data_IF_903351270097
#
_entry.id   IF_903351270097
#
_cell.length_a   1.000
_cell.length_b   1.000
_cell.length_c   1.000
_cell.angle_alpha   90.00
_cell.angle_beta   90.00
_cell.angle_gamma   90.00
#
_symmetry.space_group_name_H-M   'P 1'
#
loop_
_entity.id
_entity.type
_entity.pdbx_description
1 polymer ?
#
# COMPACT_ATOMS: atom_id res chain seq x y z
N UNK A 1 7.14 78.05 39.79
CA UNK A 1 5.94 78.42 39.98
C UNK A 1 5.41 77.32 40.71
N UNK A 2 5.22 77.84 42.00
CA UNK A 2 4.09 78.29 42.62
C UNK A 2 3.36 76.84 43.48
N UNK A 3 3.85 76.98 45.08
CA UNK A 3 3.48 77.68 46.13
C UNK A 3 3.31 76.37 47.21
N UNK A 4 4.14 76.62 48.08
CA UNK A 4 4.06 77.15 49.45
C UNK A 4 3.35 77.88 50.43
N UNK A 5 2.39 77.44 51.21
CA UNK A 5 2.48 78.42 52.09
C UNK A 5 1.65 76.98 53.27
N UNK A 6 2.27 77.15 55.01
CA UNK A 6 2.42 77.76 55.74
C UNK A 6 1.66 78.30 56.79
N UNK A 7 1.42 77.51 57.87
CA UNK A 7 1.48 78.47 58.94
C UNK A 7 0.94 77.41 59.82
N UNK A 8 1.61 76.79 61.15
CA UNK A 8 2.64 77.92 62.31
C UNK A 8 1.31 78.64 62.38
N UNK A 9 0.76 77.80 64.02
CA UNK A 9 0.53 79.17 65.25
C UNK A 9 0.77 77.65 66.57
N UNK A 10 2.00 78.02 67.28
CA UNK A 10 2.24 77.85 68.61
C UNK A 10 0.77 78.36 69.58
N UNK A 11 0.81 77.78 71.05
CA UNK A 11 0.61 78.43 72.09
C UNK A 11 -0.35 78.00 72.86
N UNK A 12 -0.68 78.12 74.73
CA UNK A 12 0.64 77.73 75.43
C UNK A 12 -0.24 76.58 76.00
N UNK A 13 0.82 76.65 77.27
CA UNK A 13 -0.10 75.53 78.66
C UNK A 13 -1.10 76.35 79.22
N UNK A 14 -1.62 75.89 80.21
CA UNK A 14 -2.60 76.02 80.95
C UNK A 14 -3.13 75.24 82.11
N UNK A 15 -3.08 74.91 83.57
CA UNK A 15 -3.43 74.63 84.20
C UNK A 15 -4.55 73.97 84.75
N UNK A 16 -4.65 72.84 85.56
CA UNK A 16 -5.68 72.43 86.18
C UNK A 16 -6.40 73.01 86.79
N UNK A 17 -7.89 72.55 86.19
CA UNK A 17 -9.28 72.99 86.70
C UNK A 17 -10.13 71.58 86.60
N UNK A 18 -9.66 70.57 86.31
CA UNK A 18 -10.41 69.20 86.50
C UNK A 18 -10.32 68.25 87.53
N UNK A 19 -9.14 68.65 88.44
CA UNK A 19 -8.90 68.54 89.67
C UNK A 19 -10.16 68.74 90.49
N UNK A 20 -10.56 69.90 90.65
CA UNK A 20 -11.69 70.34 91.58
C UNK A 20 -13.26 69.82 91.27
N UNK A 21 -13.54 69.44 89.91
CA UNK A 21 -14.43 68.83 89.51
C UNK A 21 -14.73 67.80 89.92
N UNK A 22 -14.00 66.69 90.24
CA UNK A 22 -14.00 65.21 90.69
C UNK A 22 -14.16 65.04 92.10
N UNK A 23 -14.02 67.02 92.64
CA UNK A 23 -14.75 66.43 94.31
C UNK A 23 -15.92 66.79 94.98
N UNK A 24 -17.16 67.51 93.89
CA UNK A 24 -18.50 68.08 94.10
C UNK A 24 -19.03 67.08 93.24
N UNK A 25 -18.82 66.13 92.04
CA UNK A 25 -19.45 65.33 91.46
C UNK A 25 -19.96 63.92 92.36
N UNK A 26 -21.21 64.01 92.76
CA UNK A 26 -21.80 62.89 93.20
C UNK A 26 -21.83 61.23 92.24
N UNK A 27 -20.84 60.62 92.82
CA UNK A 27 -19.97 59.68 91.90
C UNK A 27 -21.19 58.34 91.97
N UNK A 28 -22.12 58.60 92.64
CA UNK A 28 -23.31 57.48 91.61
C UNK A 28 -23.97 57.85 90.66
N UNK A 29 -24.17 59.21 90.52
CA UNK A 29 -24.61 59.57 89.09
C UNK A 29 -24.18 59.28 87.61
N UNK A 30 -22.23 59.54 87.50
CA UNK A 30 -21.61 59.18 86.64
C UNK A 30 -21.50 57.59 86.40
N UNK A 31 -21.80 56.79 87.40
CA UNK A 31 -21.47 55.04 87.10
C UNK A 31 -22.89 54.72 86.51
N UNK A 32 -24.21 55.52 86.65
CA UNK A 32 -25.32 55.16 86.49
C UNK A 32 -25.32 55.31 84.58
N UNK A 33 -24.97 56.33 83.67
CA UNK A 33 -25.09 56.64 82.77
C UNK A 33 -24.38 55.83 81.66
N UNK A 34 -23.27 55.36 82.04
CA UNK A 34 -21.94 54.18 81.40
C UNK A 34 -22.62 53.21 81.56
N UNK A 35 -23.41 52.65 82.66
CA UNK A 35 -24.46 51.34 82.85
C UNK A 35 -25.38 51.12 81.12
N UNK A 36 -25.98 52.62 81.46
CA UNK A 36 -27.21 52.66 80.17
C UNK A 36 -26.39 52.82 78.84
N UNK A 37 -25.30 53.26 78.54
CA UNK A 37 -24.71 53.60 77.00
C UNK A 37 -24.07 52.05 76.74
N UNK A 38 -23.39 51.49 78.37
CA UNK A 38 -22.89 49.97 77.22
C UNK A 38 -24.30 48.91 77.48
N UNK A 39 -25.66 48.92 77.78
CA UNK A 39 -26.46 48.48 77.51
C UNK A 39 -27.58 48.41 76.09
N UNK A 40 -27.55 49.49 75.83
CA UNK A 40 -27.47 50.07 74.59
C UNK A 40 -26.96 49.45 73.14
N UNK A 41 -25.72 49.83 73.22
CA UNK A 41 -24.83 49.05 72.76
C UNK A 41 -24.56 47.74 72.21
N UNK A 42 -24.47 46.96 73.72
CA UNK A 42 -25.02 45.15 73.78
C UNK A 42 -26.26 45.24 72.60
N UNK A 43 -27.83 45.92 72.81
CA UNK A 43 -28.59 45.30 71.69
C UNK A 43 -28.37 45.66 70.40
N UNK A 44 -27.86 46.30 70.25
CA UNK A 44 -27.57 46.75 68.31
C UNK A 44 -27.05 45.36 67.60
N UNK A 45 -25.52 45.37 69.14
CA UNK A 45 -24.98 44.30 68.34
C UNK A 45 -25.54 42.65 68.06
N UNK A 46 -26.08 42.33 69.14
CA UNK A 46 -26.85 41.09 69.10
C UNK A 46 -27.70 40.76 68.31
N UNK A 47 -28.74 41.49 67.36
CA UNK A 47 -29.42 42.07 66.52
C UNK A 47 -28.53 41.54 64.94
N UNK A 48 -27.63 42.35 65.02
CA UNK A 48 -27.08 42.00 64.06
C UNK A 48 -25.98 40.52 63.56
N UNK A 49 -25.98 40.36 64.47
CA UNK A 49 -25.14 39.03 64.43
C UNK A 49 -26.04 37.26 64.22
N UNK A 50 -27.13 38.09 64.34
CA UNK A 50 -28.73 36.46 64.15
C UNK A 50 -28.92 36.70 62.43
N UNK A 51 -29.13 38.26 62.66
CA UNK A 51 -29.55 37.99 60.73
C UNK A 51 -28.32 37.41 59.98
N UNK A 52 -27.26 37.57 60.58
CA UNK A 52 -25.88 37.09 59.46
C UNK A 52 -26.04 35.35 59.41
N UNK A 53 -26.11 34.84 60.97
CA UNK A 53 -26.56 33.04 60.96
C UNK A 53 -27.50 32.51 59.97
N UNK A 54 -28.80 33.08 59.95
CA UNK A 54 -30.01 32.97 59.10
C UNK A 54 -29.45 33.07 57.31
N UNK A 55 -29.04 33.72 57.29
CA UNK A 55 -28.05 34.44 56.18
C UNK A 55 -27.14 33.31 55.63
N UNK A 56 -25.95 33.12 56.68
CA UNK A 56 -25.09 31.70 56.27
C UNK A 56 -25.82 30.52 56.38
N UNK A 57 -26.60 30.00 57.28
CA UNK A 57 -27.55 28.57 56.84
C UNK A 57 -28.19 28.94 55.71
N UNK A 58 -28.86 29.65 54.80
CA UNK A 58 -29.64 29.80 53.72
C UNK A 58 -28.51 29.66 52.85
N UNK A 59 -27.20 30.50 52.50
CA UNK A 59 -25.91 30.44 51.59
C UNK A 59 -25.56 28.84 51.52
N UNK A 60 -25.26 28.36 52.50
CA UNK A 60 -25.26 27.11 52.60
C UNK A 60 -26.03 25.96 52.26
N UNK A 61 -27.69 26.00 52.46
CA UNK A 61 -28.32 25.09 51.55
C UNK A 61 -28.00 25.79 50.58
N UNK A 62 -28.07 26.78 49.85
CA UNK A 62 -27.94 27.28 48.47
C UNK A 62 -26.82 26.62 47.79
N UNK A 63 -25.70 26.40 48.29
CA UNK A 63 -24.69 25.80 48.13
C UNK A 63 -24.17 24.24 47.76
N UNK A 64 -25.21 24.02 48.27
CA UNK A 64 -25.64 22.14 48.68
C UNK A 64 -26.05 21.62 47.47
N UNK A 65 -27.45 22.66 47.14
CA UNK A 65 -28.27 23.17 45.90
C UNK A 65 -27.44 22.95 44.64
N UNK A 66 -26.57 23.19 44.74
CA UNK A 66 -25.85 24.12 43.45
C UNK A 66 -24.33 23.36 43.47
N UNK A 67 -23.78 22.62 44.07
CA UNK A 67 -23.02 21.35 44.37
C UNK A 67 -23.55 20.18 44.09
N UNK A 68 -25.04 19.84 44.08
CA UNK A 68 -25.58 18.31 43.44
C UNK A 68 -26.37 19.08 41.73
N UNK A 69 -26.31 20.23 41.42
CA UNK A 69 -26.83 20.70 39.99
C UNK A 69 -24.76 20.34 39.52
N UNK A 70 -24.25 21.23 39.48
CA UNK A 70 -22.92 20.42 39.17
C UNK A 70 -22.42 19.46 39.45
N UNK A 71 -22.38 18.39 40.10
CA UNK A 71 -22.29 16.95 40.35
C UNK A 71 -23.37 16.40 39.35
N UNK A 72 -24.70 16.98 38.98
CA UNK A 72 -25.67 16.40 37.86
C UNK A 72 -24.65 16.56 36.55
N UNK A 73 -24.53 17.70 36.49
CA UNK A 73 -23.87 18.43 35.15
C UNK A 73 -22.35 17.49 35.01
N UNK A 74 -21.90 17.19 35.61
CA UNK A 74 -20.41 16.66 35.37
C UNK A 74 -21.04 14.99 35.06
N UNK A 75 -22.10 14.56 35.44
CA UNK A 75 -22.61 13.25 34.95
C UNK A 75 -23.08 13.27 33.55
N UNK A 76 -23.61 13.98 33.25
CA UNK A 76 -24.26 14.61 31.73
C UNK A 76 -22.85 14.54 30.60
N UNK A 77 -21.87 15.14 31.26
CA UNK A 77 -20.71 15.98 30.63
C UNK A 77 -19.74 13.58 30.39
N UNK A 78 -19.97 13.12 31.66
CA UNK A 78 -19.41 11.68 31.36
C UNK A 78 -20.02 11.02 29.97
N UNK A 79 -21.48 11.54 29.96
CA UNK A 79 -22.54 10.39 29.20
C UNK A 79 -22.20 10.88 27.88
N UNK A 80 -22.06 12.22 27.69
CA UNK A 80 -21.52 12.64 26.42
C UNK A 80 -20.54 12.28 26.34
N UNK A 81 -19.72 12.20 26.53
CA UNK A 81 -18.33 11.70 26.38
C UNK A 81 -18.07 10.52 25.81
N UNK A 82 -19.01 9.67 26.84
CA UNK A 82 -19.13 7.90 26.07
C UNK A 82 -19.44 7.93 25.19
N UNK A 83 -20.78 9.05 24.83
CA UNK A 83 -21.04 9.04 23.63
C UNK A 83 -20.35 9.37 22.30
N UNK A 84 -19.80 10.36 22.49
CA UNK A 84 -18.30 10.89 22.00
C UNK A 84 -17.22 9.71 21.54
N UNK A 85 -16.69 9.06 22.34
CA UNK A 85 -15.78 7.86 22.23
C UNK A 85 -16.88 6.53 21.33
N UNK A 86 -17.94 6.27 21.84
CA UNK A 86 -18.82 5.13 20.71
C UNK A 86 -18.85 5.70 19.61
N UNK A 87 -19.04 6.73 19.07
CA UNK A 87 -19.27 7.52 17.79
C UNK A 87 -17.86 7.50 17.31
N UNK A 88 -16.92 7.69 17.59
CA UNK A 88 -15.61 7.92 17.40
C UNK A 88 -15.16 6.14 17.17
N UNK A 89 -15.61 5.36 17.68
CA UNK A 89 -15.33 3.83 17.33
C UNK A 89 -16.12 3.64 16.48
N UNK A 90 -17.25 3.73 16.43
CA UNK A 90 -18.08 3.61 14.68
C UNK A 90 -17.88 4.07 13.77
N UNK A 91 -17.54 5.78 13.61
CA UNK A 91 -16.52 5.98 12.46
C UNK A 91 -15.37 5.32 12.39
N UNK A 92 -14.36 5.21 13.13
CA UNK A 92 -12.87 4.17 12.69
C UNK A 92 -13.60 2.58 12.11
N UNK A 93 -14.69 2.14 12.62
CA UNK A 93 -15.11 0.87 11.97
C UNK A 93 -15.99 0.93 10.80
N UNK A 94 -16.48 2.08 10.34
CA UNK A 94 -16.63 2.69 9.22
C UNK A 94 -15.99 2.67 8.31
N UNK A 95 -14.44 3.12 8.74
CA UNK A 95 -13.64 3.51 7.59
C UNK A 95 -12.84 2.29 7.12
N UNK A 96 -12.20 1.49 8.70
CA UNK A 96 -11.91 0.04 7.84
C UNK A 96 -13.29 -1.03 7.55
N UNK A 97 -14.17 -0.52 7.72
CA UNK A 97 -15.17 -1.31 6.18
C UNK A 97 -15.09 -0.59 4.79
N UNK A 98 -14.96 0.37 4.90
CA UNK A 98 -15.00 1.38 3.47
C UNK A 98 -13.66 0.88 2.92
N UNK A 99 -12.52 0.83 3.74
CA UNK A 99 -11.01 0.48 3.33
C UNK A 99 -11.34 -0.97 2.59
N UNK A 100 -12.02 -2.33 3.37
CA UNK A 100 -12.25 -3.19 2.80
C UNK A 100 -12.92 -3.17 1.63
N UNK A 101 -13.75 -2.80 1.77
CA UNK A 101 -14.98 -2.41 0.00
C UNK A 101 -14.15 -2.42 -0.76
N UNK A 102 -13.07 -1.13 -1.02
CA UNK A 102 -12.30 -0.70 -1.89
C UNK A 102 -11.53 -1.52 -2.14
N UNK A 103 -10.49 -2.60 -1.24
CA UNK A 103 -10.08 -3.99 -1.38
C UNK A 103 -10.70 -4.92 -2.06
N UNK A 104 -12.03 -4.93 -2.04
CA UNK A 104 -12.27 -5.80 -2.64
C UNK A 104 -13.06 -5.96 -3.85
N UNK A 105 -13.22 -4.47 -4.40
CA UNK A 105 -13.15 -4.19 -5.63
C UNK A 105 -12.14 -3.86 -6.34
N UNK A 106 -10.99 -3.84 -5.89
CA UNK A 106 -9.46 -3.93 -6.93
C UNK A 106 -9.49 -5.49 -6.87
N UNK A 107 -9.63 -6.32 -5.85
CA UNK A 107 -9.54 -8.16 -6.16
C UNK A 107 -10.16 -8.60 -7.47
N UNK A 108 -12.14 -7.36 -7.17
CA UNK A 108 -12.51 -7.69 -8.33
C UNK A 108 -12.52 -7.65 -9.59
N UNK A 109 -11.38 -6.36 -9.70
CA UNK A 109 -11.36 -5.93 -11.29
C UNK A 109 -9.57 -6.55 -11.82
N UNK A 110 -8.82 -7.29 -10.31
CA UNK A 110 -7.95 -8.11 -10.73
C UNK A 110 -8.08 -9.87 -10.54
N UNK A 111 -9.28 -10.09 -10.96
CA UNK A 111 -9.88 -11.38 -11.34
C UNK A 111 -10.46 -11.29 -12.72
N UNK A 112 -11.04 -10.20 -12.75
CA UNK A 112 -11.38 -10.05 -14.65
C UNK A 112 -10.41 -9.72 -15.47
N UNK A 113 -9.74 -9.19 -14.96
CA UNK A 113 -8.14 -9.30 -15.71
C UNK A 113 -7.44 -10.63 -16.14
N UNK A 114 -7.44 -11.29 -14.97
CA UNK A 114 -7.00 -12.61 -14.83
C UNK A 114 -7.52 -13.35 -15.45
N UNK A 115 -8.80 -13.39 -15.65
CA UNK A 115 -9.62 -13.73 -16.79
C UNK A 115 -9.84 -13.78 -17.52
N UNK A 116 -9.67 -12.62 -18.33
CA UNK A 116 -8.73 -12.09 -19.72
C UNK A 116 -7.67 -13.16 -20.27
N UNK A 117 -6.62 -12.70 -19.37
CA UNK A 117 -5.53 -13.36 -19.65
C UNK A 117 -5.46 -14.99 -19.69
N UNK A 118 -6.64 -15.54 -18.94
CA UNK A 118 -6.93 -17.25 -18.85
C UNK A 118 -7.15 -17.19 -20.47
N UNK A 119 -8.61 -16.64 -20.43
CA UNK A 119 -9.24 -16.71 -22.32
C UNK A 119 -7.94 -16.33 -23.37
N UNK A 120 -7.45 -15.44 -23.18
CA UNK A 120 -6.10 -15.63 -24.10
C UNK A 120 -5.48 -16.26 -24.22
N UNK A 121 -5.07 -17.11 -23.23
CA UNK A 121 -3.92 -18.19 -23.07
C UNK A 121 -4.52 -19.59 -23.69
N UNK A 122 -6.07 -19.81 -23.63
CA UNK A 122 -6.42 -20.75 -23.97
C UNK A 122 -7.09 -20.97 -25.28
N UNK A 123 -6.83 -19.07 -26.07
CA UNK A 123 -6.88 -19.46 -27.15
C UNK A 123 -5.77 -19.50 -28.27
N UNK A 124 -4.77 -18.89 -27.48
CA UNK A 124 -3.04 -19.40 -28.35
C UNK A 124 -2.70 -21.02 -27.79
N UNK A 125 -3.33 -21.57 -26.96
CA UNK A 125 -3.59 -23.10 -27.24
C UNK A 125 -4.39 -23.75 -28.33
N UNK A 126 -5.36 -23.02 -28.23
CA UNK A 126 -6.41 -23.84 -29.87
C UNK A 126 -5.35 -23.57 -30.69
N UNK A 127 -4.86 -22.25 -30.73
CA UNK A 127 -4.08 -22.00 -32.18
C UNK A 127 -2.73 -22.82 -32.59
N UNK A 128 -1.87 -23.54 -31.29
CA UNK A 128 -1.06 -24.85 -31.31
C UNK A 128 -1.75 -25.55 -31.84
N UNK A 129 -2.63 -26.01 -31.05
CA UNK A 129 -3.08 -27.29 -31.48
C UNK A 129 -3.48 -27.19 -33.10
N UNK A 130 -3.97 -25.99 -33.57
CA UNK A 130 -4.77 -25.86 -35.10
C UNK A 130 -3.44 -26.18 -36.05
N UNK A 131 -2.14 -25.61 -35.24
CA UNK A 131 -0.54 -25.31 -36.28
C UNK A 131 -0.12 -27.27 -35.99
N UNK A 132 -0.68 -27.48 -35.20
CA UNK A 132 -0.42 -28.76 -35.57
C UNK A 132 -1.03 -29.46 -36.05
N UNK A 133 -2.46 -29.46 -36.37
CA UNK A 133 -2.81 -30.18 -37.34
C UNK A 133 -2.64 -29.74 -38.84
N UNK A 134 -2.04 -28.86 -38.70
CA UNK A 134 -1.86 -27.91 -40.22
C UNK A 134 -0.12 -29.00 -40.83
N UNK A 135 0.08 -28.80 -39.69
CA UNK A 135 1.64 -29.46 -39.73
C UNK A 135 1.54 -30.75 -40.09
N UNK A 136 0.71 -31.70 -39.27
CA UNK A 136 0.53 -32.85 -39.55
C UNK A 136 -0.53 -33.09 -40.66
N UNK A 137 -1.01 -32.25 -41.74
CA UNK A 137 -1.52 -32.46 -42.62
C UNK A 137 -0.69 -31.86 -43.49
N UNK A 138 0.15 -31.55 -43.56
CA UNK A 138 1.13 -30.98 -44.64
C UNK A 138 2.51 -32.44 -44.54
N UNK A 139 2.47 -32.81 -43.93
CA UNK A 139 3.40 -33.95 -43.78
C UNK A 139 3.62 -34.84 -44.88
N UNK A 140 2.34 -35.51 -45.24
CA UNK A 140 2.34 -36.23 -46.66
C UNK A 140 2.94 -35.13 -48.42
N UNK A 141 2.88 -33.71 -48.38
CA UNK A 141 3.59 -33.01 -49.03
C UNK A 141 5.15 -33.01 -48.98
N UNK A 142 5.33 -33.06 -47.70
CA UNK A 142 7.08 -33.29 -47.15
C UNK A 142 7.84 -34.19 -47.62
N UNK A 143 6.86 -35.16 -47.34
CA UNK A 143 7.66 -36.64 -47.83
C UNK A 143 7.22 -37.14 -49.76
N UNK A 144 6.51 -35.59 -50.16
CA UNK A 144 6.48 -36.08 -51.54
C UNK A 144 7.52 -34.99 -51.99
N UNK A 145 7.94 -34.20 -51.35
CA UNK A 145 8.67 -33.12 -52.18
C UNK A 145 10.53 -34.11 -51.59
N UNK A 146 10.07 -34.77 -50.46
CA UNK A 146 11.01 -35.02 -50.50
C UNK A 146 11.89 -36.48 -51.68
N UNK A 147 10.86 -36.99 -51.62
CA UNK A 147 10.56 -38.27 -53.11
C UNK A 147 11.15 -37.80 -53.99
N UNK A 148 10.06 -36.34 -54.72
CA UNK A 148 10.47 -36.02 -55.63
C UNK A 148 12.13 -35.72 -55.84
N UNK A 149 12.76 -35.15 -54.71
CA UNK A 149 14.12 -34.03 -54.43
C UNK A 149 14.97 -35.58 -55.18
N UNK A 150 14.79 -36.88 -54.33
CA UNK A 150 15.29 -38.67 -54.59
C UNK A 150 15.21 -38.99 -56.08
N UNK A 151 14.23 -38.83 -56.65
CA UNK A 151 13.95 -39.04 -57.84
C UNK A 151 14.67 -38.39 -58.81
N UNK A 152 14.96 -36.60 -58.63
CA UNK A 152 15.61 -36.45 -59.55
C UNK A 152 17.36 -36.06 -59.51
N UNK A 153 18.09 -36.56 -58.37
CA UNK A 153 19.18 -37.26 -58.14
C UNK A 153 19.06 -38.33 -59.20
N UNK A 154 18.31 -39.28 -58.86
CA UNK A 154 18.61 -40.71 -59.56
C UNK A 154 18.51 -39.91 -61.05
N UNK A 155 17.98 -39.46 -61.64
CA UNK A 155 17.32 -39.25 -62.74
C UNK A 155 18.75 -38.49 -63.52
N UNK A 156 19.80 -37.48 -62.56
CA UNK A 156 20.88 -36.73 -63.18
C UNK A 156 21.88 -37.55 -62.99
N UNK A 157 22.19 -38.51 -61.91
CA UNK A 157 22.72 -40.24 -61.94
C UNK A 157 22.39 -40.64 -64.15
N UNK A 158 21.54 -41.07 -64.66
CA UNK A 158 20.96 -41.37 -65.41
C UNK A 158 21.44 -41.23 -66.55
N UNK A 159 21.13 -39.53 -66.80
CA UNK A 159 21.85 -38.66 -67.68
C UNK A 159 23.22 -38.82 -67.86
N UNK A 160 23.91 -38.49 -66.26
CA UNK A 160 25.61 -38.78 -66.39
C UNK A 160 25.96 -40.04 -67.48
N UNK A 161 25.00 -41.58 -66.82
CA UNK A 161 25.98 -42.67 -67.35
C UNK A 161 25.14 -42.50 -69.18
N UNK A 162 24.25 -42.26 -69.48
CA UNK A 162 23.91 -41.72 -71.03
C UNK A 162 24.69 -41.18 -71.53
N UNK A 163 25.26 -40.12 -70.99
CA UNK A 163 26.30 -38.73 -71.54
C UNK A 163 27.78 -39.79 -71.98
N UNK A 164 28.07 -40.41 -71.13
CA UNK A 164 29.21 -41.43 -71.46
C UNK A 164 29.35 -42.64 -72.35
N UNK A 165 27.78 -43.13 -72.54
CA UNK A 165 27.71 -44.32 -73.81
C UNK A 165 27.17 -43.56 -75.09
N UNK A 166 26.49 -41.93 -75.28
CA UNK A 166 26.67 -41.41 -76.15
C UNK A 166 27.72 -41.54 -77.31
N UNK A 167 28.92 -41.14 -77.27
CA UNK A 167 30.01 -40.77 -78.10
C UNK A 167 30.36 -42.78 -78.72
N UNK A 168 30.00 -43.53 -77.44
CA UNK A 168 30.68 -45.04 -77.97
C UNK A 168 29.26 -45.33 -78.98
N UNK A 169 27.97 -44.83 -78.92
CA UNK A 169 26.96 -45.03 -79.87
C UNK A 169 26.77 -44.37 -81.47
N UNK A 170 27.51 -43.19 -81.14
CA UNK A 170 27.73 -42.44 -82.05
C UNK A 170 28.98 -43.00 -83.09
N UNK A 171 29.75 -43.56 -82.45
CA UNK A 171 31.05 -43.96 -83.62
C UNK A 171 30.44 -45.76 -84.38
N UNK A 172 29.95 -45.78 -83.58
CA UNK A 172 29.02 -47.22 -83.96
C UNK A 172 28.06 -47.39 -85.10
N UNK A 173 27.81 -45.73 -85.60
CA UNK A 173 26.89 -45.28 -87.06
C UNK A 173 27.86 -44.70 -88.23
N UNK A 174 28.68 -44.08 -87.57
CA UNK A 174 29.84 -43.79 -88.55
C UNK A 174 30.27 -45.18 -89.18
N UNK A 175 30.52 -46.10 -88.38
CA UNK A 175 31.21 -47.23 -89.16
C UNK A 175 30.80 -47.97 -89.93
N UNK A 176 29.46 -48.00 -89.27
CA UNK A 176 27.96 -48.32 -90.00
C UNK A 176 27.79 -47.63 -91.95
N UNK A 177 27.86 -46.24 -91.26
CA UNK A 177 27.94 -45.60 -92.99
C UNK A 177 29.07 -46.00 -93.53
N UNK A 178 30.21 -46.04 -93.38
CA UNK A 178 31.28 -46.28 -93.71
C UNK A 178 31.50 -47.55 -94.47
N UNK A 179 30.92 -48.94 -93.98
CA UNK A 179 30.78 -50.41 -94.18
C UNK A 179 29.79 -49.93 -95.22
N UNK A 180 28.87 -49.40 -95.54
CA UNK A 180 27.65 -49.11 -96.63
C UNK A 180 28.38 -48.05 -97.85
N UNK A 181 29.33 -47.42 -97.59
CA UNK A 181 30.03 -46.37 -98.82
C UNK A 181 30.95 -48.04 -99.65
N UNK A 182 31.77 -48.80 -98.50
CA UNK A 182 32.68 -49.68 -99.01
C UNK A 182 31.74 -50.91 -99.79
N UNK A 183 30.47 -51.28 -99.60
CA UNK A 183 29.66 -51.47 -100.51
C UNK A 183 29.23 -51.29 -102.05
N UNK A 184 29.28 -49.60 -101.82
CA UNK A 184 28.50 -49.04 -103.03
C UNK A 184 30.07 -49.26 -103.77
N UNK A 185 31.52 -48.97 -103.39
CA UNK A 185 32.71 -48.93 -104.53
C UNK A 185 32.74 -50.78 -104.45
N UNK A 186 32.66 -51.68 -104.00
CA UNK A 186 32.48 -53.09 -104.10
C UNK A 186 31.97 -53.13 -105.45
N UNK A 187 30.86 -52.86 -105.67
CA UNK A 187 29.30 -53.56 -106.36
C UNK A 187 29.85 -53.07 -107.41
N UNK A 188 30.68 -51.54 -107.64
CA UNK A 188 31.18 -50.79 -109.03
C UNK A 188 32.81 -51.33 -109.36
N UNK A 189 33.10 -52.04 -108.47
CA UNK A 189 34.68 -52.85 -108.72
C UNK A 189 34.21 -53.82 -109.84
N UNK A 190 32.72 -54.63 -109.02
CA UNK A 190 33.07 -55.92 -109.73
C UNK A 190 32.02 -55.86 -110.93
N UNK A 191 31.23 -54.73 -111.56
CA UNK A 191 30.48 -54.80 -112.37
C UNK A 191 32.49 -54.76 -113.97
N UNK A 192 32.79 -53.83 -113.58
CA UNK A 192 34.19 -53.58 -114.35
C UNK A 192 34.63 -55.08 -114.52
N UNK A 193 35.04 -56.11 -113.65
CA UNK A 193 35.92 -57.17 -113.44
C UNK A 193 35.31 -58.35 -113.62
N UNK A 194 34.59 -58.90 -115.11
CA UNK A 194 34.14 -59.96 -115.53
C UNK A 194 34.78 -60.89 -115.91
N UNK A 195 36.10 -61.16 -116.00
CA UNK A 195 36.54 -62.68 -116.70
C UNK A 195 37.60 -62.60 -116.05
N UNK A 196 37.54 -63.01 -114.44
CA UNK A 196 38.67 -63.76 -113.28
C UNK A 196 38.23 -64.61 -112.81
N UNK A 197 38.17 -65.72 -112.68
CA UNK A 197 37.64 -66.58 -111.30
C UNK A 197 38.97 -66.36 -110.04
N UNK A 198 39.97 -65.96 -110.49
CA UNK A 198 40.78 -65.01 -109.09
C UNK A 198 40.03 -63.34 -108.45
N UNK A 199 39.57 -62.98 -108.92
CA UNK A 199 38.99 -62.04 -109.26
C UNK A 199 37.63 -62.35 -108.63
N UNK A 200 36.75 -63.12 -108.72
CA UNK A 200 35.86 -63.82 -108.02
C UNK A 200 35.89 -63.95 -106.57
N UNK A 201 37.14 -65.26 -106.12
CA UNK A 201 37.71 -65.64 -105.06
C UNK A 201 37.94 -64.20 -104.02
N UNK A 202 38.36 -63.22 -104.66
CA UNK A 202 38.68 -61.81 -103.86
C UNK A 202 37.87 -61.36 -103.88
N UNK A 203 36.59 -61.09 -104.61
CA UNK A 203 35.33 -60.31 -104.46
C UNK A 203 34.44 -61.28 -103.31
N UNK A 204 34.36 -62.86 -103.02
CA UNK A 204 34.05 -63.40 -102.30
C UNK A 204 34.40 -63.21 -100.96
N UNK A 205 35.71 -62.89 -100.69
CA UNK A 205 36.19 -62.58 -99.20
C UNK A 205 35.91 -60.78 -99.04
N UNK A 206 35.99 -60.38 -99.81
CA UNK A 206 35.35 -58.71 -99.80
C UNK A 206 33.67 -59.08 -99.42
N UNK A 207 32.86 -59.61 -99.88
CA UNK A 207 31.56 -59.84 -99.41
C UNK A 207 31.88 -60.72 -98.37
N UNK A 208 32.28 -61.36 -97.99
CA UNK A 208 32.27 -61.67 -96.74
C UNK A 208 32.75 -60.90 -95.26
N UNK A 209 33.91 -60.62 -95.66
CA UNK A 209 34.03 -58.92 -94.70
C UNK A 209 32.93 -58.00 -95.04
N UNK A 210 32.13 -57.61 -96.03
CA UNK A 210 31.35 -56.90 -95.66
C UNK A 210 29.95 -57.24 -94.93
N UNK A 211 29.72 -58.68 -95.39
CA UNK A 211 28.94 -59.37 -94.70
C UNK A 211 28.61 -59.17 -93.10
N UNK A 212 29.69 -59.57 -92.96
CA UNK A 212 30.50 -59.48 -91.73
C UNK A 212 30.19 -57.98 -90.71
N UNK A 213 30.80 -56.84 -91.74
CA UNK A 213 30.53 -55.69 -91.48
C UNK A 213 29.03 -55.30 -91.10
N UNK A 214 28.41 -55.84 -92.09
CA UNK A 214 27.06 -55.11 -92.32
C UNK A 214 25.86 -56.03 -90.76
N UNK A 215 26.48 -57.56 -90.56
CA UNK A 215 26.03 -57.54 -89.36
C UNK A 215 26.22 -57.38 -88.25
N UNK A 216 27.45 -57.27 -88.20
CA UNK A 216 27.98 -56.16 -86.78
C UNK A 216 27.46 -54.69 -86.82
N UNK A 217 26.89 -54.07 -88.18
CA UNK A 217 26.30 -52.66 -88.07
C UNK A 217 25.14 -53.19 -87.66
N UNK A 218 24.00 -54.03 -88.17
CA UNK A 218 22.99 -54.14 -87.83
C UNK A 218 22.50 -54.11 -86.14
N UNK A 219 23.66 -54.87 -86.28
CA UNK A 219 23.55 -55.09 -84.37
C UNK A 219 23.52 -53.70 -83.09
N UNK A 220 24.45 -53.23 -83.97
CA UNK A 220 24.86 -52.01 -83.36
C UNK A 220 23.66 -50.85 -83.42
N UNK A 221 22.87 -50.99 -84.97
CA UNK A 221 21.36 -50.20 -85.25
C UNK A 221 20.68 -50.56 -84.55
N UNK A 222 20.44 -51.89 -84.17
CA UNK A 222 19.17 -52.28 -83.71
C UNK A 222 19.92 -51.35 -81.68
N UNK A 223 20.75 -51.34 -81.17
CA UNK A 223 21.42 -50.97 -80.29
C UNK A 223 21.06 -49.46 -79.84
N UNK A 224 21.35 -48.59 -81.06
CA UNK A 224 21.35 -47.37 -81.53
C UNK A 224 19.64 -47.27 -80.85
N UNK A 225 18.66 -48.24 -81.72
CA UNK A 225 17.32 -47.62 -81.60
C UNK A 225 17.01 -48.17 -80.28
N UNK A 226 17.23 -48.72 -79.36
CA UNK A 226 16.81 -49.35 -78.45
C UNK A 226 17.30 -48.18 -76.83
N UNK A 227 18.65 -47.69 -77.47
CA UNK A 227 19.31 -46.27 -76.68
C UNK A 227 18.27 -45.06 -76.99
N UNK A 228 17.75 -44.92 -78.55
CA UNK A 228 17.03 -44.11 -78.09
C UNK A 228 15.37 -44.14 -78.27
N UNK A 229 14.92 -45.07 -77.95
CA UNK A 229 13.90 -45.81 -76.82
C UNK A 229 14.24 -45.23 -75.61
N UNK A 230 15.12 -45.65 -74.76
CA UNK A 230 15.54 -45.17 -73.95
C UNK A 230 15.63 -43.62 -73.04
N UNK A 231 15.96 -43.32 -74.53
CA UNK A 231 16.04 -41.47 -74.62
C UNK A 231 14.69 -40.55 -74.17
N UNK A 232 13.45 -41.53 -75.27
CA UNK A 232 12.54 -40.66 -74.89
C UNK A 232 11.63 -41.05 -73.70
N UNK A 233 11.69 -42.43 -73.41
CA UNK A 233 11.44 -42.94 -71.99
C UNK A 233 11.84 -41.82 -70.49
N UNK A 234 13.21 -41.46 -70.57
CA UNK A 234 13.63 -40.57 -70.01
C UNK A 234 13.17 -39.38 -69.74
N UNK A 235 13.29 -38.87 -71.17
CA UNK A 235 12.57 -37.36 -71.14
C UNK A 235 11.00 -37.88 -71.00
N UNK A 236 10.34 -38.46 -71.06
CA UNK A 236 8.91 -38.46 -70.34
C UNK A 236 9.08 -38.70 -68.81
N UNK A 237 9.99 -39.69 -68.60
CA UNK A 237 10.49 -39.50 -66.60
C UNK A 237 10.55 -37.66 -66.57
N UNK A 238 11.63 -37.43 -67.04
CA UNK A 238 12.06 -35.43 -66.78
C UNK A 238 10.94 -34.64 -67.04
N UNK A 239 9.88 -34.91 -67.67
CA UNK A 239 8.70 -34.10 -67.85
C UNK A 239 7.55 -34.70 -66.88
N UNK A 240 7.38 -35.40 -65.92
CA UNK A 240 6.58 -36.07 -65.00
C UNK A 240 7.58 -35.07 -63.85
N UNK A 241 8.87 -35.36 -63.60
CA UNK A 241 9.55 -34.96 -62.36
C UNK A 241 9.88 -33.24 -62.46
N UNK A 242 9.77 -32.51 -63.59
CA UNK A 242 9.52 -30.74 -63.93
C UNK A 242 8.91 -30.72 -63.30
N UNK A 243 7.26 -31.36 -63.23
CA UNK A 243 5.75 -31.34 -62.74
C UNK A 243 5.90 -31.39 -61.43
N UNK A 244 6.39 -32.32 -60.25
CA UNK A 244 7.30 -32.12 -59.15
C UNK A 244 8.05 -31.26 -58.83
N UNK A 245 9.09 -30.71 -59.55
CA UNK A 245 10.03 -29.56 -58.84
C UNK A 245 9.06 -28.14 -58.82
N UNK A 246 8.22 -28.20 -59.45
CA UNK A 246 7.21 -26.70 -59.53
C UNK A 246 6.23 -27.00 -58.21
N UNK A 247 5.82 -28.41 -57.89
CA UNK A 247 4.96 -28.49 -56.56
C UNK A 247 6.13 -28.41 -55.49
N UNK A 248 7.65 -28.96 -56.03
CA UNK A 248 7.98 -28.95 -54.63
C UNK A 248 8.17 -26.83 -54.12
N UNK A 249 8.81 -26.74 -55.28
CA UNK A 249 9.16 -24.79 -55.29
C UNK A 249 7.73 -24.28 -54.29
N UNK A 250 6.63 -24.77 -55.03
CA UNK A 250 5.43 -23.67 -54.34
C UNK A 250 5.69 -24.02 -53.05
N UNK A 251 5.51 -25.15 -52.79
CA UNK A 251 5.89 -25.84 -51.15
C UNK A 251 6.47 -25.12 -50.22
N UNK A 252 7.75 -25.19 -50.97
CA UNK A 252 8.97 -24.42 -50.30
C UNK A 252 8.91 -23.14 -50.30
N UNK A 253 8.25 -22.46 -51.04
CA UNK A 253 7.80 -21.08 -50.94
C UNK A 253 6.90 -20.75 -49.66
N UNK A 254 5.71 -21.86 -49.57
CA UNK A 254 4.76 -21.96 -48.65
C UNK A 254 5.35 -21.92 -47.37
N UNK A 255 6.33 -22.74 -47.05
CA UNK A 255 7.09 -22.91 -45.55
C UNK A 255 7.92 -21.72 -45.25
N UNK A 256 8.33 -20.92 -46.29
CA UNK A 256 8.94 -19.71 -46.17
C UNK A 256 8.42 -18.96 -45.91
N UNK A 257 7.29 -18.58 -46.31
CA UNK A 257 6.27 -17.36 -45.82
C UNK A 257 5.44 -17.88 -44.59
N UNK A 258 5.28 -19.05 -44.41
CA UNK A 258 4.60 -19.82 -42.79
C UNK A 258 6.29 -19.41 -41.76
N UNK A 259 7.52 -19.74 -42.43
CA UNK A 259 8.44 -19.07 -41.60
C UNK A 259 8.86 -17.76 -41.03
N UNK A 260 8.33 -17.05 -42.34
CA UNK A 260 8.74 -15.66 -42.11
C UNK A 260 7.21 -14.56 -41.35
N UNK A 261 6.30 -15.83 -41.01
CA UNK A 261 5.02 -15.32 -40.65
C UNK A 261 5.17 -15.71 -38.70
N UNK A 262 5.43 -16.48 -38.84
CA UNK A 262 6.14 -17.43 -37.52
C UNK A 262 7.32 -16.89 -37.04
N UNK A 263 8.23 -15.98 -37.47
CA UNK A 263 9.27 -15.37 -36.89
C UNK A 263 8.89 -14.42 -36.52
N UNK A 264 8.02 -13.38 -37.40
CA UNK A 264 7.48 -12.25 -37.05
C UNK A 264 6.30 -12.55 -35.54
N UNK A 265 5.95 -13.40 -35.66
CA UNK A 265 4.65 -13.73 -34.49
C UNK A 265 5.77 -14.24 -33.14
N UNK A 266 7.18 -14.84 -33.32
CA UNK A 266 8.03 -15.27 -32.32
C UNK A 266 8.29 -13.95 -31.96
N UNK A 267 8.81 -12.96 -32.13
CA UNK A 267 9.72 -11.29 -32.09
C UNK A 267 8.08 -10.92 -31.32
N UNK A 268 7.37 -11.02 -31.84
CA UNK A 268 6.12 -10.60 -30.95
C UNK A 268 5.59 -11.02 -29.31
N UNK A 269 5.80 -12.25 -28.64
CA UNK A 269 5.92 -13.31 -28.28
C UNK A 269 6.79 -12.65 -27.17
N UNK A 270 8.44 -12.78 -27.83
CA UNK A 270 9.45 -12.27 -26.77
C UNK A 270 9.37 -11.03 -26.19
N UNK A 271 8.61 -9.92 -27.17
CA UNK A 271 8.54 -8.29 -26.36
C UNK A 271 7.46 -8.53 -25.48
N UNK A 272 6.11 -9.23 -25.52
CA UNK A 272 4.79 -9.11 -24.99
C UNK A 272 5.80 -9.73 -23.39
N UNK A 273 6.73 -10.83 -23.40
CA UNK A 273 6.80 -11.83 -22.56
C UNK A 273 7.91 -10.52 -21.50
N UNK A 274 9.20 -9.93 -22.32
CA UNK A 274 9.61 -9.06 -21.84
C UNK A 274 9.09 -7.91 -21.27
N UNK A 275 7.55 -6.93 -21.52
CA UNK A 275 6.51 -6.35 -21.17
C UNK A 275 6.19 -6.76 -19.91
N UNK A 276 6.03 -7.72 -19.89
CA UNK A 276 4.77 -8.72 -18.67
C UNK A 276 6.08 -8.99 -17.47
N UNK A 277 7.23 -9.33 -18.10
CA UNK A 277 8.42 -9.33 -16.75
C UNK A 277 8.61 -8.12 -16.31
N UNK A 278 9.16 -7.25 -17.08
CA UNK A 278 9.19 -5.78 -16.52
C UNK A 278 7.81 -4.83 -15.72
N UNK A 279 6.72 -5.69 -15.85
CA UNK A 279 5.44 -5.49 -15.56
C UNK A 279 5.43 -6.02 -13.90
N UNK A 280 5.84 -7.32 -13.58
CA UNK A 280 6.06 -8.31 -12.78
C UNK A 280 6.64 -7.70 -11.79
N UNK A 281 8.12 -7.02 -12.66
CA UNK A 281 9.18 -6.51 -11.52
C UNK A 281 8.82 -5.42 -10.72
N UNK A 282 8.07 -4.65 -11.87
CA UNK A 282 7.83 -3.34 -11.16
C UNK A 282 6.72 -3.64 -10.13
N UNK A 283 6.00 -4.22 -9.90
CA UNK A 283 5.02 -4.99 -8.91
C UNK A 283 5.55 -5.73 -7.90
N UNK A 284 6.61 -6.34 -8.09
CA UNK A 284 7.59 -6.75 -6.97
C UNK A 284 7.99 -5.82 -6.35
N UNK A 285 9.00 -4.62 -6.91
CA UNK A 285 9.61 -3.30 -6.44
C UNK A 285 8.32 -2.42 -5.54
N UNK A 286 7.18 -2.41 -6.03
CA UNK A 286 5.63 -1.58 -5.39
C UNK A 286 5.99 -2.64 -4.06
N UNK A 287 5.79 -3.73 -4.31
CA UNK A 287 5.28 -4.81 -2.91
C UNK A 287 6.56 -4.81 -2.17
N UNK A 288 7.86 -4.80 -2.17
CA UNK A 288 8.90 -4.24 -1.60
C UNK A 288 9.17 -2.89 -0.68
N UNK A 289 8.80 -2.07 -1.61
CA UNK A 289 8.17 -0.67 -0.82
C UNK A 289 7.43 -0.59 0.39
N UNK A 290 6.07 -1.33 -0.40
CA UNK A 290 4.51 -1.43 0.65
C UNK A 290 5.32 -2.17 2.02
N UNK A 291 5.85 -2.98 1.83
CA UNK A 291 6.01 -4.10 2.88
C UNK A 291 7.20 -3.47 4.08
N UNK A 292 8.00 -2.60 3.44
CA UNK A 292 8.96 -1.19 4.63
C UNK A 292 7.54 -0.42 4.84
N UNK A 293 6.83 0.29 4.20
CA UNK A 293 5.81 0.56 4.72
C UNK A 293 5.21 0.43 5.76
N UNK A 294 4.43 -1.00 5.52
CA UNK A 294 3.99 -2.01 6.40
C UNK A 294 4.56 -2.15 7.55
N UNK A 295 5.89 -2.78 7.43
CA UNK A 295 6.83 -2.78 8.77
C UNK A 295 6.97 -0.92 9.32
N UNK A 296 6.99 0.09 8.60
CA UNK A 296 6.80 1.22 9.67
C UNK A 296 5.48 1.49 10.15
N UNK A 297 4.78 0.77 9.69
CA UNK A 297 3.16 0.91 10.47
C UNK A 297 2.69 -0.05 11.33
N UNK A 298 3.84 -0.99 11.66
CA UNK A 298 3.82 -2.01 12.56
C UNK A 298 4.36 -1.20 13.94
N UNK A 299 5.67 -0.71 13.56
CA UNK A 299 6.19 -0.44 14.24
C UNK A 299 5.82 1.05 15.35
N UNK A 300 5.20 2.14 14.33
CA UNK A 300 3.99 2.95 15.05
C UNK A 300 2.84 2.56 15.75
N UNK A 301 2.53 1.19 15.44
CA UNK A 301 1.74 0.11 16.21
C UNK A 301 1.68 -0.04 17.49
N UNK A 302 3.42 -0.67 17.38
CA UNK A 302 4.06 -0.95 18.58
C UNK A 302 4.21 0.48 19.55
N UNK A 303 4.74 0.93 18.89
CA UNK A 303 4.62 2.41 19.58
C UNK A 303 3.40 2.96 20.25
N UNK A 304 2.42 2.90 19.34
CA UNK A 304 0.95 2.95 20.11
C UNK A 304 0.64 2.29 21.45
N UNK A 305 0.93 1.04 20.96
CA UNK A 305 0.55 0.15 22.16
C UNK A 305 1.75 0.35 23.68
N UNK A 306 2.80 0.65 23.64
CA UNK A 306 3.54 1.40 23.98
C UNK A 306 3.56 2.54 25.16
N UNK A 307 2.52 3.40 24.28
CA UNK A 307 2.02 4.31 24.86
C UNK A 307 0.90 4.46 25.48
N UNK A 308 0.22 3.62 25.06
CA UNK A 308 -1.15 3.07 25.79
C UNK A 308 -0.65 2.30 26.94
N UNK A 309 -0.17 1.60 27.39
CA UNK A 309 0.69 1.30 28.77
C UNK A 309 1.04 2.24 29.36
N UNK A 310 2.11 3.63 28.97
CA UNK A 310 2.46 4.41 29.69
C UNK A 310 1.34 5.09 30.50
N UNK A 311 0.36 5.35 29.19
CA UNK A 311 -1.14 6.42 29.46
C UNK A 311 -1.63 5.70 30.93
N UNK A 312 -2.14 4.43 30.69
CA UNK A 312 -2.97 3.39 31.83
C UNK A 312 -1.72 3.40 33.26
N UNK A 313 -0.29 3.51 33.01
CA UNK A 313 0.41 3.70 34.31
C UNK A 313 0.45 5.06 34.70
N UNK A 314 0.22 6.02 33.91
CA UNK A 314 -0.23 7.60 34.73
C UNK A 314 -1.35 7.45 35.42
N UNK A 315 -2.24 7.45 34.39
CA UNK A 315 -3.51 6.79 35.06
C UNK A 315 -4.19 6.14 36.32
N UNK A 316 -3.19 5.34 36.41
CA UNK A 316 -3.13 4.49 37.52
C UNK A 316 -2.79 5.39 38.75
N UNK A 317 -1.54 5.65 38.15
CA UNK A 317 -0.52 7.05 39.66
C UNK A 317 -1.56 8.24 39.58
N UNK A 318 -2.28 9.04 38.36
CA UNK A 318 -3.50 9.75 38.80
C UNK A 318 -4.70 8.97 39.85
N UNK A 319 -4.53 8.32 40.05
CA UNK A 319 -6.10 7.59 40.99
C UNK A 319 -5.38 7.45 41.99
N UNK A 320 -4.27 6.68 42.09
CA UNK A 320 -3.53 6.79 43.48
C UNK A 320 -3.26 7.94 43.98
N UNK A 321 -3.49 9.19 43.08
CA UNK A 321 -2.88 10.64 44.21
C UNK A 321 -4.10 11.04 44.37
N UNK A 322 -5.02 10.89 43.42
CA UNK A 322 -6.34 11.14 44.02
C UNK A 322 -7.10 10.50 45.52
N UNK A 323 -6.82 9.47 45.19
CA UNK A 323 -6.76 8.63 46.30
C UNK A 323 -6.38 9.46 47.57
N UNK A 324 -4.53 9.32 47.75
CA UNK A 324 -3.85 10.23 48.67
C UNK A 324 -4.50 11.22 48.88
N UNK A 325 -4.58 12.45 48.12
CA UNK A 325 -5.73 13.55 48.56
C UNK A 325 -6.92 13.19 49.15
N UNK A 326 -8.23 12.04 48.50
CA UNK A 326 -9.23 12.00 49.37
C UNK A 326 -8.87 11.51 50.91
N UNK A 327 -8.20 10.84 51.28
CA UNK A 327 -7.48 10.29 52.36
C UNK A 327 -7.06 11.01 53.72
N UNK A 328 -5.84 12.43 52.41
CA UNK A 328 -5.84 13.76 53.43
C UNK A 328 -6.89 14.55 53.32
N UNK A 329 -7.85 14.39 52.51
CA UNK A 329 -9.07 15.28 53.18
C UNK A 329 -9.84 14.67 54.13
N UNK A 330 -10.08 13.27 54.21
CA UNK A 330 -10.52 12.41 55.19
C UNK A 330 -9.93 12.43 56.92
N UNK A 331 -8.37 12.50 56.73
CA UNK A 331 -7.59 12.59 57.54
C UNK A 331 -7.68 14.66 58.93
N UNK A 332 -7.90 15.16 57.99
CA UNK A 332 -8.37 16.20 57.72
C UNK A 332 -9.16 16.58 58.37
N UNK A 333 -10.49 16.27 58.15
CA UNK A 333 -11.62 16.00 58.65
C UNK A 333 -11.58 15.55 60.16
N UNK A 334 -10.97 14.03 60.35
CA UNK A 334 -10.50 13.53 61.31
C UNK A 334 -9.78 14.11 62.50
N UNK A 335 -9.03 14.63 61.85
CA UNK A 335 -8.32 15.61 62.47
C UNK A 335 -9.18 16.81 63.24
N UNK A 336 -9.70 17.49 62.80
CA UNK A 336 -10.30 18.47 63.01
C UNK A 336 -11.83 17.66 64.18
N UNK A 337 -12.54 16.55 63.72
CA UNK A 337 -13.16 15.75 64.88
C UNK A 337 -12.45 15.60 66.03
N UNK A 338 -11.09 15.01 66.08
CA UNK A 338 -10.40 14.77 66.51
C UNK A 338 -10.04 16.40 67.55
N UNK A 339 -9.58 17.25 67.19
CA UNK A 339 -9.56 18.58 68.06
C UNK A 339 -10.55 18.76 68.79
N UNK A 340 -12.07 18.77 68.24
CA UNK A 340 -13.10 18.85 68.32
C UNK A 340 -13.64 17.75 69.74
N UNK A 341 -13.39 16.32 69.53
CA UNK A 341 -13.71 15.55 70.84
C UNK A 341 -12.22 15.80 72.02
N UNK A 342 -11.17 16.62 71.74
CA UNK A 342 -10.12 16.60 72.69
C UNK A 342 -10.59 18.01 73.10
N UNK A 343 -11.06 19.06 72.65
CA UNK A 343 -11.59 20.39 73.06
C UNK A 343 -12.32 20.23 74.75
N UNK A 344 -13.28 19.17 74.98
CA UNK A 344 -14.01 18.94 76.36
C UNK A 344 -12.65 18.22 77.41
N UNK A 345 -11.66 17.50 76.64
CA UNK A 345 -10.68 17.04 77.60
C UNK A 345 -9.66 18.05 78.28
N UNK A 346 -9.64 19.01 77.66
CA UNK A 346 -9.00 19.99 77.74
C UNK A 346 -9.74 20.96 79.14
N UNK A 347 -10.93 20.98 78.91
CA UNK A 347 -11.96 21.31 79.86
C UNK A 347 -11.84 20.74 80.90
N UNK A 348 -11.93 19.65 80.87
CA UNK A 348 -12.07 18.83 82.20
C UNK A 348 -10.44 18.70 83.10
N UNK A 349 -9.26 19.17 82.40
CA UNK A 349 -7.77 19.52 83.22
C UNK A 349 -8.13 20.37 83.37
N UNK A 350 -8.99 21.64 83.65
CA UNK A 350 -9.12 22.61 83.44
C UNK A 350 -10.32 22.92 85.52
N UNK A 351 -11.21 21.35 85.66
CA UNK A 351 -12.11 21.29 86.48
C UNK A 351 -11.49 20.49 87.49
N UNK A 352 -10.16 20.02 87.72
CA UNK A 352 -10.28 19.69 89.20
C UNK A 352 -9.12 20.89 90.23
N UNK A 353 -8.78 22.09 89.80
CA UNK A 353 -8.24 22.70 90.37
C UNK A 353 -8.73 24.47 90.69
N UNK A 354 -10.18 24.55 90.20
CA UNK A 354 -10.91 25.70 90.74
C UNK A 354 -11.43 26.08 92.01
N UNK A 355 -10.80 27.26 92.67
CA UNK A 355 -11.76 26.34 93.84
C UNK A 355 -13.23 27.62 94.53
N UNK A 356 -14.42 27.25 95.17
CA UNK A 356 -15.38 27.26 95.34
C UNK A 356 -16.05 28.50 95.03
N UNK A 357 -14.61 29.66 95.54
CA UNK A 357 -14.80 31.17 94.83
C UNK A 357 -14.68 32.04 93.56
N UNK A 358 -14.09 30.94 92.25
CA UNK A 358 -13.87 31.06 91.23
C UNK A 358 -15.24 30.99 90.73
N UNK A 359 -15.69 29.58 90.88
CA UNK A 359 -17.12 29.16 90.41
C UNK A 359 -18.45 30.11 90.41
N UNK A 360 -18.30 31.00 91.47
CA UNK A 360 -19.45 32.15 91.68
C UNK A 360 -18.83 33.22 91.06
N UNK A 361 -17.85 33.65 90.93
CA UNK A 361 -17.25 34.63 89.87
C UNK A 361 -17.34 34.50 88.02
N UNK A 362 -16.94 33.03 88.00
CA UNK A 362 -17.26 32.66 87.08
C UNK A 362 -18.83 32.43 86.62
N UNK A 363 -19.83 31.93 87.48
CA UNK A 363 -21.37 32.17 86.84
C UNK A 363 -21.66 33.76 86.59
N UNK A 364 -20.74 34.54 87.30
CA UNK A 364 -21.04 36.06 86.82
C UNK A 364 -20.41 36.40 86.06
N UNK A 365 -19.60 36.43 85.74
CA UNK A 365 -18.67 36.43 84.33
C UNK A 365 -19.45 35.64 83.17
N UNK A 366 -19.80 34.35 83.33
CA UNK A 366 -20.46 33.20 82.07
C UNK A 366 -21.77 34.51 81.64
N UNK A 367 -22.52 35.59 82.64
CA UNK A 367 -23.87 35.88 82.61
C UNK A 367 -23.50 37.57 82.16
N UNK A 368 -22.47 37.93 82.43
CA UNK A 368 -22.03 39.24 81.51
C UNK A 368 -20.96 39.44 80.54
N UNK A 369 -20.89 37.86 79.62
CA UNK A 369 -20.31 37.76 78.70
C UNK A 369 -20.84 37.25 77.66
N UNK A 370 -21.90 36.58 77.74
CA UNK A 370 -23.24 36.36 77.04
C UNK A 370 -23.91 37.82 76.25
N UNK A 371 -23.71 38.68 77.05
CA UNK A 371 -24.40 40.14 76.76
C UNK A 371 -23.23 40.83 76.08
N UNK A 372 -21.73 40.54 76.90
CA UNK A 372 -20.44 41.27 75.81
C UNK A 372 -20.38 40.92 74.24
N UNK A 373 -20.56 39.63 73.39
CA UNK A 373 -19.50 38.99 72.75
C UNK A 373 -20.57 38.25 71.79
N UNK A 374 -21.62 39.15 71.29
CA UNK A 374 -21.91 39.54 70.03
C UNK A 374 -21.38 40.42 69.39
N UNK A 375 -20.16 41.35 69.55
CA UNK A 375 -19.77 42.05 69.00
C UNK A 375 -18.17 42.02 68.50
N UNK A 376 -17.42 42.19 68.06
CA UNK A 376 -16.19 41.82 67.71
C UNK A 376 -15.52 40.70 66.42
N UNK A 377 -15.74 40.22 65.63
CA UNK A 377 -15.59 39.57 64.52
C UNK A 377 -13.80 40.10 63.72
N UNK A 378 -13.19 38.74 63.46
CA UNK A 378 -12.24 39.34 62.71
C UNK A 378 -10.77 40.00 62.81
N UNK A 379 -10.36 39.74 63.31
CA UNK A 379 -8.44 39.74 62.05
C UNK A 379 -7.49 39.33 63.00
N UNK A 380 -6.96 38.65 62.34
CA UNK A 380 -5.70 38.42 61.33
C UNK A 380 -4.76 37.79 60.58
N UNK A 381 -5.03 36.95 59.48
CA UNK A 381 -3.62 37.13 58.58
C UNK A 381 -2.62 36.08 59.21
N UNK A 382 -1.74 35.17 58.14
CA UNK A 382 -1.82 35.57 56.61
C UNK A 382 -0.84 34.23 56.55
N UNK A 383 -0.38 33.83 54.99
CA UNK A 383 0.68 33.30 54.35
C UNK A 383 -0.06 32.51 53.20
N UNK A 384 0.55 33.00 51.75
CA UNK A 384 0.35 32.50 50.37
C UNK A 384 0.90 31.00 50.22
N UNK A 385 0.77 30.22 49.29
CA UNK A 385 1.91 30.01 48.16
C UNK A 385 0.95 30.66 46.53
N UNK A 386 1.19 31.09 45.74
CA UNK A 386 2.08 30.60 44.64
C UNK A 386 1.74 30.53 43.56
N UNK A 387 1.29 31.22 42.27
CA UNK A 387 0.84 30.99 40.93
C UNK A 387 1.46 31.22 40.24
N UNK A 388 1.79 29.91 39.57
CA UNK A 388 2.63 29.73 38.74
C UNK A 388 1.45 30.02 36.96
N UNK A 389 2.38 31.10 36.42
CA UNK A 389 1.36 31.24 35.32
C UNK A 389 2.18 30.24 33.99
N UNK A 390 0.97 29.74 33.13
CA UNK A 390 0.88 29.28 31.78
C UNK A 390 0.89 30.17 31.32
N UNK A 391 2.08 31.17 30.49
CA UNK A 391 1.52 31.80 29.15
C UNK A 391 1.46 30.94 28.14
N UNK A 392 0.19 30.72 27.15
CA UNK A 392 0.13 30.16 25.80
C UNK A 392 1.21 31.53 25.14
N UNK A 393 1.57 30.97 24.04
CA UNK A 393 0.71 31.36 22.82
C UNK A 393 0.56 30.72 21.76
N UNK A 394 -0.05 30.80 20.56
CA UNK A 394 -0.44 30.69 19.33
C UNK A 394 0.54 29.97 18.38
N UNK A 395 -0.56 29.09 17.86
CA UNK A 395 -0.91 29.69 16.64
C UNK A 395 0.41 29.43 15.12
N UNK A 396 0.67 28.30 14.81
CA UNK A 396 1.16 28.50 12.90
C UNK A 396 0.91 27.06 12.38
N UNK A 397 -0.42 26.87 11.95
CA UNK A 397 -0.50 25.98 10.97
C UNK A 397 -0.90 26.58 9.78
N UNK A 398 -0.06 26.20 8.96
CA UNK A 398 -0.19 26.88 7.51
C UNK A 398 0.26 25.55 6.63
N UNK A 399 -0.31 24.53 5.67
CA UNK A 399 0.03 23.94 4.50
C UNK A 399 -0.44 24.64 3.21
N UNK A 400 0.05 24.99 2.41
CA UNK A 400 -0.70 25.15 1.14
C UNK A 400 -1.20 24.30 0.43
N UNK A 401 -2.43 24.54 -0.18
CA UNK A 401 -2.75 24.04 -1.04
C UNK A 401 -2.58 23.79 -2.12
N UNK A 402 -2.21 22.45 -2.91
CA UNK A 402 -1.84 21.90 -4.17
C UNK A 402 -2.72 21.95 -5.12
N UNK A 403 -3.03 22.31 -5.77
CA UNK A 403 -3.99 22.45 -7.20
C UNK A 403 -3.75 20.71 -8.22
N UNK A 404 -5.07 20.57 -8.09
CA UNK A 404 -4.92 18.86 -8.87
C UNK A 404 -4.35 19.34 -10.10
N UNK A 405 -4.31 17.81 -10.85
CA UNK A 405 -3.69 17.61 -12.10
C UNK A 405 -5.05 18.18 -13.73
N UNK A 406 -4.54 19.04 -14.70
CA UNK A 406 -5.57 18.90 -15.43
C UNK A 406 -5.37 17.78 -16.10
N UNK A 407 -6.56 17.07 -16.78
CA UNK A 407 -6.77 16.03 -17.53
C UNK A 407 -6.10 16.32 -19.13
N UNK A 408 -5.73 15.67 -19.69
CA UNK A 408 -5.07 16.00 -21.12
C UNK A 408 -5.64 16.41 -22.44
N UNK A 409 -6.01 17.09 -23.27
CA UNK A 409 -6.70 17.41 -24.05
C UNK A 409 -6.19 16.73 -25.29
N UNK A 410 -7.31 16.38 -26.05
CA UNK A 410 -7.22 15.36 -27.54
C UNK A 410 -5.93 15.43 -28.41
#
# INVERSE_FOLDING_TARGET
MLQSEFRDASRPAAPSRLQDFFRQTQWPTLISGIAIGLASMQLLVARTVTTRVDQLSRDVAQMRGQVVELAGSANDARRTNDLLAELADQRQRLQAASQTVADLRRIQTQLEQEGARLSASANVVKGLRQLQAEVIAQQPQLDAATRSVAASAALQNRMSEMAQRLPAQAAGIAEAEAVVAQLAGLKEHALEHRDGVEAAREQVDALNTLVNGLNQGGERLIQARVAAGELVAIKNVLAIEMDGIERSQNAAGQLLALNETLSGARQISIDEAQSNLRSMLQVQEQLSGQTRLIAESVENLDLLADFQTVLNEQLTNLDGLRRQLTDLVMMEAAMARAAKTLAPLAEIGSMRGLNEHEVREAARAILDRRTSRSTTTRLADGSEPEVISISSPDEVFEPAARPAPVPPTE
#
